data_IF_372891961905
#
_entry.id   IF_372891961905
#
_cell.length_a   1.000
_cell.length_b   1.000
_cell.length_c   1.000
_cell.angle_alpha   90.00
_cell.angle_beta   90.00
_cell.angle_gamma   90.00
#
_symmetry.space_group_name_H-M   'P 1'
#
loop_
_entity.id
_entity.type
_entity.pdbx_description
1 polymer ?
#
# COMPACT_ATOMS: atom_id res chain seq x y z
N UNK A 1 3.61 -15.61 -2.50
CA UNK A 1 2.47 -14.22 -2.40
C UNK A 1 1.68 -14.15 -3.35
N UNK A 2 0.57 -13.48 -2.85
CA UNK A 2 -0.43 -12.98 -2.97
C UNK A 2 -0.52 -11.43 -4.13
N UNK A 3 0.33 -11.22 -4.85
CA UNK A 3 0.64 -10.08 -4.69
C UNK A 3 -0.36 -8.67 -5.76
N UNK A 4 -0.38 -7.65 -5.42
CA UNK A 4 -1.66 -7.58 -7.07
C UNK A 4 -0.78 -7.62 -7.89
N UNK A 5 -1.56 -7.48 -9.15
CA UNK A 5 -1.27 -7.41 -10.28
C UNK A 5 -1.67 -6.69 -10.96
N UNK A 6 -0.53 -5.63 -11.53
CA UNK A 6 -0.73 -4.54 -12.28
C UNK A 6 -0.24 -4.44 -13.90
N UNK A 7 -1.37 -3.88 -14.57
CA UNK A 7 -1.49 -3.59 -15.86
C UNK A 7 -0.51 -2.30 -15.95
N UNK A 8 -0.81 -1.37 -15.58
CA UNK A 8 -0.56 -0.02 -15.47
C UNK A 8 -0.61 0.76 -14.28
N UNK A 9 -0.01 1.62 -13.72
CA UNK A 9 -0.14 2.53 -12.89
C UNK A 9 0.82 3.80 -12.80
N UNK A 10 0.16 5.21 -12.14
CA UNK A 10 1.03 6.34 -12.07
C UNK A 10 1.71 6.38 -10.79
N UNK A 11 3.19 6.27 -10.75
CA UNK A 11 3.57 6.62 -9.17
C UNK A 11 3.07 8.06 -8.86
N UNK A 12 2.53 8.47 -7.49
CA UNK A 12 2.10 9.35 -6.88
C UNK A 12 3.49 9.86 -5.73
N UNK A 13 3.98 9.11 -5.29
CA UNK A 13 4.64 9.65 -4.11
C UNK A 13 5.47 8.49 -4.16
N UNK A 14 7.22 8.89 -3.37
CA UNK A 14 7.89 7.85 -3.65
C UNK A 14 8.69 8.45 -1.77
N UNK A 15 9.69 7.26 -1.44
CA UNK A 15 9.84 7.57 -0.09
C UNK A 15 11.27 6.57 0.51
N UNK A 16 11.97 6.90 0.82
CA UNK A 16 13.37 6.41 1.36
C UNK A 16 12.81 5.62 2.81
N UNK A 17 13.02 4.37 3.47
CA UNK A 17 12.42 3.80 4.13
C UNK A 17 13.69 2.72 4.77
N UNK A 18 14.85 2.88 5.65
CA UNK A 18 16.26 2.51 5.30
C UNK A 18 16.55 2.11 3.99
N UNK A 19 16.25 0.81 4.40
CA UNK A 19 16.81 -0.37 3.38
C UNK A 19 15.95 -0.47 1.74
N UNK A 20 14.82 0.34 2.29
CA UNK A 20 13.12 0.02 0.81
C UNK A 20 13.05 1.10 0.37
N UNK A 21 12.85 0.74 -0.82
CA UNK A 21 12.59 2.12 -1.63
C UNK A 21 11.28 1.96 -1.54
N UNK A 22 10.13 3.00 -1.01
CA UNK A 22 8.73 2.28 -1.20
C UNK A 22 7.79 3.46 -2.14
N UNK A 23 7.06 3.03 -3.42
CA UNK A 23 6.35 3.81 -4.14
C UNK A 23 5.02 3.43 -3.72
N UNK A 24 4.26 5.16 -3.89
CA UNK A 24 2.62 4.54 -3.62
C UNK A 24 2.42 4.99 -5.38
N UNK A 25 1.68 4.38 -5.45
CA UNK A 25 1.13 4.04 -7.16
C UNK A 25 -0.48 4.18 -6.63
N UNK A 26 -0.81 5.59 -7.80
CA UNK A 26 -2.58 5.61 -8.08
C UNK A 26 -2.96 5.39 -9.60
N UNK A 27 -4.32 5.83 -9.92
CA UNK A 27 -4.12 5.53 -11.10
C UNK A 27 -3.95 4.14 -12.05
N UNK A 28 -4.61 2.98 -10.83
CA UNK A 28 -4.19 1.92 -11.08
C UNK A 28 -4.74 0.70 -11.92
N UNK A 29 -4.60 0.56 -13.06
CA UNK A 29 -5.10 -0.71 -13.93
C UNK A 29 -5.19 -2.22 -13.69
N UNK A 30 -5.80 -3.03 -13.42
CA UNK A 30 -5.50 -4.45 -12.97
C UNK A 30 -6.44 -5.47 -13.37
N UNK A 31 -6.26 -6.49 -13.46
CA UNK A 31 -6.89 -7.51 -13.83
C UNK A 31 -7.70 -7.94 -12.71
N UNK A 32 -7.17 -7.88 -11.45
CA UNK A 32 -7.39 -8.63 -10.47
C UNK A 32 -9.45 -7.97 -10.00
N UNK A 33 -10.21 -8.41 -9.86
CA UNK A 33 -11.26 -8.56 -8.96
C UNK A 33 -11.14 -7.28 -8.22
N UNK A 34 -10.52 -6.71 -7.42
CA UNK A 34 -9.78 -5.75 -6.44
C UNK A 34 -9.67 -4.25 -6.66
N UNK A 35 -10.65 -3.33 -6.54
CA UNK A 35 -10.90 -1.91 -6.70
C UNK A 35 -9.48 -1.36 -6.21
N UNK A 36 -8.73 -0.93 -6.77
CA UNK A 36 -7.37 -0.41 -5.96
C UNK A 36 -7.47 1.34 -6.29
N UNK A 37 -7.49 2.25 -5.07
CA UNK A 37 -7.32 3.34 -4.88
C UNK A 37 -6.09 3.75 -5.07
N UNK A 38 -5.34 3.06 -4.26
CA UNK A 38 -3.65 3.31 -4.08
C UNK A 38 -3.27 2.07 -3.42
N UNK A 39 -1.75 1.57 -4.32
CA UNK A 39 -0.53 0.83 -3.64
C UNK A 39 0.23 1.12 -3.13
N UNK A 40 0.46 0.76 -2.11
CA UNK A 40 2.35 1.33 -1.56
C UNK A 40 3.07 -0.27 -1.83
N UNK A 41 4.10 0.24 -2.29
CA UNK A 41 4.64 -1.11 -2.73
C UNK A 41 6.18 -0.79 -2.37
N UNK A 42 6.78 -1.59 -1.61
CA UNK A 42 7.99 -1.80 -0.71
C UNK A 42 9.15 -2.36 -1.72
N UNK A 43 10.23 -1.71 -2.04
CA UNK A 43 11.64 -2.96 -2.69
C UNK A 43 12.41 -2.76 -2.13
N UNK A 44 12.99 -4.24 -1.51
CA UNK A 44 14.19 -3.68 -0.44
C UNK A 44 15.69 -3.25 -1.37
N UNK A 45 16.37 -2.78 -1.33
CA UNK A 45 18.03 -2.47 -1.92
C UNK A 45 18.24 -3.94 -1.73
N UNK A 46 19.29 -4.01 -3.66
CA UNK A 46 19.38 -5.06 -3.54
C UNK A 46 18.53 -5.85 -4.98
N UNK A 47 17.27 -5.57 -4.35
CA UNK A 47 16.00 -6.41 -4.95
C UNK A 47 15.33 -4.99 -6.45
N UNK A 48 14.86 -6.29 -7.18
CA UNK A 48 14.46 -5.73 -8.47
C UNK A 48 13.06 -5.81 -8.41
N UNK A 49 12.10 -6.52 -7.51
CA UNK A 49 10.72 -6.62 -7.41
C UNK A 49 10.47 -6.56 -5.88
N UNK A 50 8.98 -6.09 -5.88
CA UNK A 50 8.34 -5.45 -4.70
C UNK A 50 8.05 -6.60 -3.63
N UNK A 51 8.68 -7.15 -2.33
CA UNK A 51 8.15 -8.10 -1.39
C UNK A 51 7.32 -7.56 -0.33
N UNK A 52 6.89 -6.46 -0.48
CA UNK A 52 5.83 -6.18 0.22
C UNK A 52 4.70 -5.06 -0.03
N UNK A 53 3.51 -5.13 -0.24
CA UNK A 53 2.89 -3.98 -0.56
C UNK A 53 1.45 -4.15 0.85
N UNK A 54 0.43 -2.81 0.24
CA UNK A 54 -0.02 -2.16 1.25
C UNK A 54 -1.29 -1.75 0.06
N UNK A 55 -2.44 -2.15 0.13
CA UNK A 55 -3.11 -1.98 -0.67
C UNK A 55 -4.10 -1.07 0.01
N UNK A 56 -4.65 0.09 -0.88
CA UNK A 56 -6.10 0.85 -0.01
C UNK A 56 -7.16 0.13 -1.30
N UNK A 57 -8.26 -0.43 -0.58
CA UNK A 57 -8.78 -1.13 -1.55
C UNK A 57 -10.37 -0.34 -1.31
N UNK A 58 -11.26 -0.39 -2.86
CA UNK A 58 -12.47 0.71 -2.45
C UNK A 58 -13.39 -0.52 -2.29
N UNK A 59 -14.18 -0.48 -0.71
CA UNK A 59 -15.10 -1.35 -0.56
C UNK A 59 -16.73 -1.42 -1.36
N UNK A 60 -16.60 -2.63 -1.80
CA UNK A 60 -18.25 -2.73 -2.57
C UNK A 60 -19.11 -2.22 -1.52
N UNK A 61 -20.13 -1.93 -2.28
CA UNK A 61 -21.67 -0.89 -2.03
C UNK A 61 -21.98 -1.97 -0.71
N UNK A 62 -21.74 -3.04 -0.40
CA UNK A 62 -22.28 -4.07 0.52
C UNK A 62 -21.71 -3.47 2.03
N UNK A 63 -20.34 -3.17 2.06
CA UNK A 63 -19.86 -3.38 2.90
C UNK A 63 -19.53 -1.50 3.04
N UNK A 64 -20.30 -0.31 2.64
CA UNK A 64 -20.09 1.17 2.19
C UNK A 64 -20.38 1.40 3.85
N UNK A 65 -21.03 0.95 4.97
CA UNK A 65 -21.50 1.29 6.48
C UNK A 65 -20.07 1.18 7.00
N UNK A 66 -19.10 0.36 6.50
CA UNK A 66 -17.82 -0.08 7.29
C UNK A 66 -16.66 1.22 7.10
N UNK A 67 -17.17 1.82 5.75
CA UNK A 67 -15.97 2.96 4.98
C UNK A 67 -16.14 3.12 4.05
N UNK A 68 -15.40 3.38 2.91
CA UNK A 68 -15.93 3.82 1.70
C UNK A 68 -14.47 3.07 1.23
N UNK A 69 -13.01 2.62 1.76
CA UNK A 69 -12.19 1.96 1.08
C UNK A 69 -11.54 1.30 2.64
N UNK A 70 -10.65 0.34 2.38
CA UNK A 70 -10.27 -1.04 3.34
C UNK A 70 -8.53 -1.23 3.12
N UNK A 71 -7.94 -1.18 3.78
CA UNK A 71 -6.21 -1.35 3.39
C UNK A 71 -6.19 -3.17 3.79
N UNK A 72 -5.16 -3.78 3.21
CA UNK A 72 -4.92 -4.74 3.05
C UNK A 72 -2.99 -4.74 3.26
N UNK A 73 -2.66 -5.64 3.93
CA UNK A 73 -1.30 -6.03 4.31
C UNK A 73 -0.81 -7.26 3.14
N UNK A 74 -0.23 -7.21 2.15
CA UNK A 74 0.14 -8.33 1.38
C UNK A 74 1.81 -8.51 1.40
N UNK A 75 2.70 -10.06 1.88
CA UNK A 75 3.78 -10.13 1.83
C UNK A 75 3.95 -11.57 1.35
N UNK A 76 4.72 -11.81 1.95
CA UNK A 76 5.24 -13.79 1.83
C UNK A 76 5.14 -14.10 2.54
N UNK A 77 4.51 -13.60 4.32
CA UNK A 77 4.13 -14.08 5.33
C UNK A 77 2.42 -13.96 5.80
N UNK A 78 2.56 -12.42 5.09
CA UNK A 78 0.75 -12.10 5.95
C UNK A 78 0.19 -11.69 4.72
N UNK A 79 -1.43 -11.49 4.29
CA UNK A 79 -2.37 -11.64 3.88
C UNK A 79 -3.55 -11.31 4.48
N UNK A 80 -3.65 -9.88 5.03
CA UNK A 80 -4.79 -9.66 6.03
C UNK A 80 -5.15 -8.48 5.80
N UNK A 81 -6.54 -8.04 5.85
CA UNK A 81 -6.97 -6.96 6.28
C UNK A 81 -7.02 -6.36 7.67
N UNK A 82 -6.42 -5.23 7.36
CA UNK A 82 -6.23 -4.39 8.89
C UNK A 82 -7.50 -3.26 9.11
N UNK A 83 -8.48 -3.01 8.55
CA UNK A 83 -9.62 -2.57 8.63
C UNK A 83 -9.94 -0.99 7.34
N UNK A 84 -11.14 -0.58 7.55
CA UNK A 84 -12.02 0.39 6.90
C UNK A 84 -11.88 1.56 7.27
N UNK A 85 -12.18 3.00 6.35
CA UNK A 85 -12.11 4.11 6.61
C UNK A 85 -12.34 4.99 5.86
N UNK A 86 -12.85 6.00 5.25
CA UNK A 86 -13.16 7.14 4.16
C UNK A 86 -12.03 7.97 4.21
N UNK A 87 -10.82 7.81 5.19
CA UNK A 87 -9.77 8.99 4.79
C UNK A 87 -8.70 8.31 4.17
N UNK A 88 -8.90 7.24 3.93
CA UNK A 88 -7.85 7.14 3.05
C UNK A 88 -8.41 7.10 1.28
N UNK A 89 -9.10 7.42 1.34
CA UNK A 89 -9.48 7.81 -0.22
C UNK A 89 -8.60 8.84 -0.64
N UNK A 90 -7.80 9.91 0.26
CA UNK A 90 -6.67 10.63 0.21
C UNK A 90 -5.89 10.21 -0.02
N UNK A 91 -4.53 10.77 -0.72
CA UNK A 91 -3.42 10.26 -0.94
C UNK A 91 -2.23 10.32 -0.35
N UNK A 92 -1.82 11.50 0.96
CA UNK A 92 -1.50 11.85 1.72
C UNK A 92 -1.61 10.84 3.02
N UNK A 93 -3.08 10.81 3.42
CA UNK A 93 -3.68 9.92 4.85
C UNK A 93 -3.24 8.60 4.08
N UNK A 94 -3.44 8.23 3.03
CA UNK A 94 -3.29 6.59 2.29
C UNK A 94 -2.03 6.31 2.65
N UNK A 95 -0.56 7.40 2.16
CA UNK A 95 0.19 7.11 2.00
C UNK A 95 1.33 6.93 3.81
N UNK A 96 0.69 7.63 4.74
CA UNK A 96 1.29 8.12 6.06
C UNK A 96 0.77 6.20 6.74
N UNK A 97 -0.75 6.21 6.62
CA UNK A 97 -0.76 4.97 7.48
C UNK A 97 -0.32 3.69 7.25
N UNK A 98 0.03 3.77 5.50
CA UNK A 98 0.46 2.12 4.65
C UNK A 98 2.32 2.30 4.76
N UNK A 99 2.64 3.19 5.55
CA UNK A 99 4.12 3.45 5.88
C UNK A 99 4.61 3.40 7.09
N UNK A 100 3.06 3.65 7.97
CA UNK A 100 3.34 2.86 9.08
C UNK A 100 2.92 1.56 9.91
N UNK A 101 2.00 1.01 8.68
CA UNK A 101 2.07 -0.25 8.82
C UNK A 101 3.28 -0.93 8.41
N UNK A 102 3.82 -0.70 7.12
CA UNK A 102 5.06 -1.09 6.95
C UNK A 102 6.30 -1.09 7.66
N UNK A 103 6.07 0.24 8.23
CA UNK A 103 7.69 0.03 9.29
C UNK A 103 7.14 -0.89 10.69
N UNK A 104 5.51 -1.18 11.11
CA UNK A 104 5.09 -2.09 12.29
C UNK A 104 5.80 -3.80 11.91
N UNK A 105 5.05 -3.75 10.65
CA UNK A 105 5.01 -5.34 10.14
C UNK A 105 6.25 -5.80 9.53
N UNK A 106 7.01 -4.94 9.19
CA UNK A 106 8.61 -5.08 8.66
C UNK A 106 9.46 -4.82 10.30
N UNK A 107 8.90 -4.52 10.94
CA UNK A 107 10.29 -4.46 12.50
C UNK A 107 11.01 -3.39 12.11
N UNK A 108 10.74 -2.64 11.61
CA UNK A 108 11.79 -1.27 11.43
C UNK A 108 11.83 -0.21 12.32
N UNK A 109 11.71 -0.44 13.83
CA UNK A 109 11.66 0.46 14.49
C UNK A 109 11.06 1.50 14.40
N UNK A 110 11.97 3.02 15.10
CA UNK A 110 11.17 4.04 15.06
C UNK A 110 11.69 4.64 13.51
N UNK A 111 12.14 3.86 12.28
CA UNK A 111 12.43 5.05 10.92
C UNK A 111 11.07 5.95 10.62
N UNK A 112 12.11 6.68 10.44
CA UNK A 112 11.45 8.02 9.84
C UNK A 112 11.37 7.64 8.06
N UNK A 113 9.61 7.60 7.44
CA UNK A 113 10.25 7.83 5.79
C UNK A 113 10.26 8.89 5.62
N UNK A 114 11.02 9.29 4.36
CA UNK A 114 11.67 10.07 3.78
C UNK A 114 10.91 10.33 2.66
N UNK A 115 10.39 11.46 2.54
CA UNK A 115 9.69 11.72 0.91
C UNK A 115 10.50 12.15 -0.05
N UNK A 116 10.80 11.19 -1.37
CA UNK A 116 12.01 11.96 -2.15
C UNK A 116 10.66 12.39 -3.05
N UNK A 117 11.50 13.59 -4.00
CA UNK A 117 11.35 14.79 -4.49
C UNK A 117 11.00 14.68 -5.85
#
# INVERSE_FOLDING_TARGET
MQAPRITTAIPKQRYQLGEYQAVVLGDIESPDAVRYQYILALVRAGESRPGFYVSCEKNPRSLAAEGSHRLRVISAAFNEEIGSSNDWSDVDAFAAQALALAIQVLGLGELKPERLT
#
